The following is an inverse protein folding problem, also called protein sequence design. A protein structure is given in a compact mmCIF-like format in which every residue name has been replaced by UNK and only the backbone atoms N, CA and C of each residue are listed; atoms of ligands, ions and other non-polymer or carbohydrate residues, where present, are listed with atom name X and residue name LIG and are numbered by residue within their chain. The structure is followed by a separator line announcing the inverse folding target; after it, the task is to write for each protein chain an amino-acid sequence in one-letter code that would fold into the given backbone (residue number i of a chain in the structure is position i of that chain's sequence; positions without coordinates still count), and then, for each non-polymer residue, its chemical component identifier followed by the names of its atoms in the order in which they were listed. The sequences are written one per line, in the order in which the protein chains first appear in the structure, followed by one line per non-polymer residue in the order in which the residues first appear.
data_IF_346201156730
#
_entry.id   IF_346201156730
#
_cell.length_a   1.000
_cell.length_b   1.000
_cell.length_c   1.000
_cell.angle_alpha   90.00
_cell.angle_beta   90.00
_cell.angle_gamma   90.00
#
_symmetry.space_group_name_H-M   'P 1'
#
loop_
_entity.id
_entity.type
_entity.pdbx_description
1 polymer ?
#
# COMPACT_ATOMS: atom_id res chain seq x y z
N UNK A 1 -0.03 14.26 -17.74
CA UNK A 1 -0.13 13.14 -18.72
C UNK A 1 -0.05 12.10 -18.26
N UNK A 2 -0.39 10.94 -18.46
CA UNK A 2 0.00 9.42 -17.44
C UNK A 2 1.14 9.23 -18.11
N UNK A 3 2.30 8.64 -17.42
CA UNK A 3 3.47 8.74 -17.79
C UNK A 3 3.55 7.18 -17.79
N UNK A 4 2.58 6.17 -17.56
CA UNK A 4 2.63 5.15 -17.84
C UNK A 4 1.20 4.62 -18.64
N UNK A 5 1.33 3.76 -19.88
CA UNK A 5 0.04 3.10 -20.42
C UNK A 5 -0.08 1.56 -20.52
N UNK A 6 -1.09 0.61 -20.28
CA UNK A 6 -0.97 -0.48 -20.47
C UNK A 6 -1.25 -0.71 -22.16
N UNK A 7 -0.49 -1.68 -22.78
CA UNK A 7 -0.36 -1.60 -23.96
C UNK A 7 -1.89 -2.68 -24.40
N UNK A 8 -1.40 -4.09 -23.69
CA UNK A 8 -1.78 -5.32 -24.06
C UNK A 8 -1.93 -5.89 -22.87
N UNK A 9 -2.86 -6.79 -22.73
CA UNK A 9 -3.01 -7.99 -21.71
C UNK A 9 -3.38 -9.06 -22.24
N UNK A 10 -2.60 -10.33 -22.43
CA UNK A 10 -2.50 -11.46 -23.49
C UNK A 10 -2.86 -12.61 -21.78
N UNK A 11 -3.82 -13.11 -22.45
CA UNK A 11 -4.02 -14.70 -21.43
C UNK A 11 -2.95 -15.74 -22.07
N UNK A 12 -2.06 -15.99 -21.57
CA UNK A 12 -1.47 -17.38 -22.34
C UNK A 12 -2.19 -18.80 -21.99
N UNK A 13 -2.22 -19.80 -22.55
CA UNK A 13 -2.14 -21.26 -22.14
C UNK A 13 -3.68 -21.28 -21.87
N UNK A 14 -4.57 -20.67 -22.61
CA UNK A 14 -6.22 -20.78 -22.11
C UNK A 14 -6.65 -21.60 -23.55
N UNK A 15 -7.41 -22.43 -23.02
CA UNK A 15 -7.83 -23.43 -22.33
C UNK A 15 -6.64 -24.09 -21.81
N UNK A 16 -6.35 -24.19 -20.42
CA UNK A 16 -5.54 -25.11 -19.73
C UNK A 16 -6.25 -26.01 -18.46
N UNK A 17 -5.49 -26.60 -18.09
CA UNK A 17 -5.88 -28.12 -17.15
C UNK A 17 -5.61 -27.29 -15.47
N UNK A 18 -7.22 -27.37 -15.25
CA UNK A 18 -7.20 -26.88 -13.64
C UNK A 18 -6.16 -26.63 -13.02
N UNK A 19 -4.90 -26.97 -13.11
CA UNK A 19 -4.02 -27.37 -11.64
C UNK A 19 -2.51 -26.38 -12.55
N UNK A 20 -2.76 -25.84 -13.82
CA UNK A 20 -1.54 -25.64 -14.52
C UNK A 20 -1.62 -24.14 -14.29
N UNK A 21 -0.65 -23.43 -13.67
CA UNK A 21 -0.68 -21.70 -13.71
C UNK A 21 -1.64 -20.87 -14.67
N UNK A 22 -1.83 -20.05 -14.38
CA UNK A 22 -2.32 -18.85 -15.30
C UNK A 22 -1.32 -18.29 -15.52
N UNK A 23 -1.05 -17.55 -17.07
CA UNK A 23 0.02 -16.83 -17.07
C UNK A 23 -0.61 -15.29 -17.80
N UNK A 24 -0.55 -14.21 -18.26
CA UNK A 24 -0.45 -12.93 -18.22
C UNK A 24 0.77 -12.48 -18.59
N UNK A 25 0.65 -12.66 -19.76
CA UNK A 25 1.73 -11.34 -20.67
C UNK A 25 1.24 -9.73 -20.45
N UNK A 26 1.78 -8.99 -20.08
CA UNK A 26 1.47 -7.62 -19.84
C UNK A 26 2.80 -7.03 -20.63
N UNK A 27 2.54 -5.97 -21.26
CA UNK A 27 3.02 -5.41 -22.40
C UNK A 27 2.48 -3.85 -21.95
N UNK A 28 3.25 -2.79 -21.70
CA UNK A 28 3.30 -1.67 -21.38
C UNK A 28 4.26 -0.72 -21.75
N UNK A 29 3.50 0.68 -22.16
CA UNK A 29 4.95 2.15 -22.34
C UNK A 29 4.86 2.98 -21.43
N UNK A 30 6.32 3.09 -21.51
CA UNK A 30 6.75 4.10 -20.21
C UNK A 30 7.62 5.34 -21.36
N UNK A 31 6.67 6.59 -20.85
CA UNK A 31 6.53 7.81 -21.89
C UNK A 31 8.22 8.72 -21.44
N UNK A 32 7.72 8.32 -20.17
CA UNK A 32 9.41 9.10 -19.45
C UNK A 32 9.99 8.27 -18.16
N UNK A 33 11.34 7.98 -17.89
CA UNK A 33 11.74 7.27 -16.71
C UNK A 33 11.18 7.37 -15.45
N UNK A 34 11.05 6.47 -15.06
CA UNK A 34 10.70 6.53 -13.53
C UNK A 34 11.76 6.20 -12.69
N UNK A 35 11.86 6.89 -11.50
CA UNK A 35 12.85 6.58 -10.47
C UNK A 35 11.89 5.88 -9.58
N UNK A 36 11.36 5.55 -9.35
CA UNK A 36 10.11 5.09 -8.02
C UNK A 36 9.67 3.46 -8.89
N UNK A 37 9.49 2.46 -8.02
CA UNK A 37 8.71 1.11 -8.70
C UNK A 37 7.65 1.27 -8.82
N UNK A 38 6.68 0.40 -10.16
CA UNK A 38 5.67 0.38 -10.41
C UNK A 38 5.35 -0.97 -9.11
N UNK A 39 4.37 -0.66 -8.18
CA UNK A 39 3.77 -1.93 -7.65
C UNK A 39 2.26 -2.40 -8.40
N UNK A 40 2.50 -3.75 -9.37
CA UNK A 40 1.47 -4.36 -10.31
C UNK A 40 0.98 -5.41 -8.91
N UNK A 41 -0.68 -5.32 -8.97
CA UNK A 41 -1.35 -6.35 -8.45
C UNK A 41 -2.29 -7.29 -9.00
N UNK A 42 -2.49 -8.52 -8.58
CA UNK A 42 -3.35 -8.91 -9.17
C UNK A 42 -4.35 -9.69 -8.46
N UNK A 43 -5.65 -9.03 -8.14
CA UNK A 43 -6.59 -9.22 -7.42
C UNK A 43 -7.86 -10.17 -7.97
N UNK A 44 -8.32 -10.87 -7.10
CA UNK A 44 -9.33 -11.88 -7.56
C UNK A 44 -10.56 -11.31 -7.07
N UNK A 45 -11.59 -11.14 -7.22
CA UNK A 45 -12.52 -10.59 -6.46
C UNK A 45 -13.38 -11.85 -5.76
N UNK A 46 -13.50 -11.95 -4.43
CA UNK A 46 -14.04 -13.22 -4.13
C UNK A 46 -15.68 -13.11 -3.64
N UNK A 47 -15.90 -12.04 -3.63
CA UNK A 47 -17.53 -11.86 -3.70
C UNK A 47 -17.71 -10.74 -4.50
N UNK A 48 -18.78 -10.88 -5.05
CA UNK A 48 -20.06 -9.47 -5.90
C UNK A 48 -20.25 -8.72 -4.65
N UNK A 49 -20.53 -8.80 -3.51
CA UNK A 49 -20.94 -8.03 -2.87
C UNK A 49 -20.59 -7.40 -1.71
N UNK A 50 -19.01 -7.44 -1.52
CA UNK A 50 -18.59 -7.38 -0.59
C UNK A 50 -16.29 -7.73 -1.03
N UNK A 51 -15.66 -6.24 -0.94
CA UNK A 51 -14.04 -6.48 -1.24
C UNK A 51 -13.44 -6.83 -0.18
N UNK A 52 -14.00 -7.33 1.08
CA UNK A 52 -13.47 -8.23 2.14
C UNK A 52 -12.99 -9.25 1.98
N UNK A 53 -13.44 -10.37 0.33
CA UNK A 53 -13.25 -11.51 0.10
C UNK A 53 -12.07 -11.22 -0.80
N UNK A 54 -11.94 -10.19 -1.13
CA UNK A 54 -11.25 -10.05 -2.38
C UNK A 54 -9.32 -10.58 -2.19
N UNK A 55 -8.90 -11.18 -2.28
CA UNK A 55 -7.42 -11.42 -2.55
C UNK A 55 -6.32 -11.42 -3.54
N UNK A 56 -5.77 -10.62 -3.11
CA UNK A 56 -4.28 -10.53 -3.99
C UNK A 56 -3.29 -11.82 -4.00
N UNK A 57 -3.69 -12.36 -4.90
CA UNK A 57 -3.23 -13.42 -5.99
C UNK A 57 -1.02 -13.26 -6.26
N UNK A 58 -1.08 -12.14 -6.08
CA UNK A 58 0.40 -11.70 -6.10
C UNK A 58 0.29 -9.83 -6.51
N UNK A 59 1.95 -10.14 -5.99
CA UNK A 59 2.11 -8.47 -5.89
C UNK A 59 3.68 -8.22 -6.42
N UNK A 60 3.84 -7.82 -7.34
CA UNK A 60 5.15 -7.34 -8.31
C UNK A 60 5.38 -5.65 -7.97
N UNK A 61 6.87 -5.49 -7.75
CA UNK A 61 7.84 -4.75 -8.26
C UNK A 61 8.41 -4.23 -9.44
N UNK A 62 7.85 -3.60 -10.13
CA UNK A 62 8.90 -2.90 -11.16
C UNK A 62 9.34 -1.68 -11.12
N UNK A 63 10.76 -1.71 -11.19
CA UNK A 63 11.37 -0.47 -11.27
C UNK A 63 13.27 -0.81 -10.93
N UNK A 64 13.60 0.52 -10.72
CA UNK A 64 13.51 1.81 -11.48
C UNK A 64 13.21 1.54 -13.42
N UNK A 65 11.96 2.10 -13.93
CA UNK A 65 11.67 1.75 -14.73
C UNK A 65 11.92 3.04 -16.13
N UNK A 66 12.70 2.32 -16.84
CA UNK A 66 13.64 3.74 -18.24
C UNK A 66 12.08 3.40 -18.74
N UNK A 67 12.32 4.74 -19.38
CA UNK A 67 11.37 4.99 -20.76
C UNK A 67 11.17 4.14 -21.79
N UNK A 68 10.27 3.31 -22.61
CA UNK A 68 10.23 2.91 -23.64
C UNK A 68 9.01 1.99 -23.31
N UNK A 69 8.94 0.62 -23.79
CA UNK A 69 7.80 -0.54 -24.51
C UNK A 69 8.67 -1.26 -23.74
N UNK A 70 7.66 -2.39 -22.72
CA UNK A 70 8.37 -3.53 -21.76
C UNK A 70 7.13 -4.38 -21.27
N UNK A 71 7.90 -5.38 -21.15
CA UNK A 71 6.81 -6.77 -20.80
C UNK A 71 7.25 -7.33 -20.16
N UNK A 72 6.49 -8.38 -19.47
CA UNK A 72 6.53 -9.46 -18.44
C UNK A 72 5.33 -9.96 -18.14
N UNK A 73 5.58 -11.49 -18.00
CA UNK A 73 4.61 -12.20 -17.12
C UNK A 73 4.74 -12.85 -15.96
N UNK A 74 2.91 -12.39 -15.38
CA UNK A 74 2.71 -13.12 -14.47
C UNK A 74 2.59 -14.67 -14.66
N UNK A 75 2.71 -15.31 -13.25
CA UNK A 75 2.26 -16.93 -13.12
C UNK A 75 1.55 -17.32 -12.07
N UNK A 76 0.19 -17.29 -12.25
CA UNK A 76 -0.73 -17.64 -10.87
C UNK A 76 -1.02 -19.09 -10.94
N UNK A 77 -1.36 -19.33 -9.61
CA UNK A 77 -1.89 -20.23 -9.34
C UNK A 77 -3.30 -20.69 -8.97
N UNK A 78 -4.47 -20.11 -10.30
CA UNK A 78 -5.77 -20.04 -9.94
C UNK A 78 -6.39 -19.77 -11.25
N UNK A 79 -7.73 -20.65 -11.61
CA UNK A 79 -8.73 -20.21 -12.76
C UNK A 79 -9.52 -18.73 -13.10
N UNK A 80 -8.82 -18.18 -14.09
CA UNK A 80 -9.27 -16.74 -14.26
C UNK A 80 -9.95 -17.66 -15.67
N UNK A 81 -11.30 -17.54 -15.49
CA UNK A 81 -12.14 -17.27 -16.61
C UNK A 81 -12.93 -16.17 -17.17
N UNK A 82 -11.71 -15.62 -18.18
CA UNK A 82 -12.05 -13.72 -18.86
C UNK A 82 -11.82 -13.95 -19.93
N UNK A 83 -12.53 -14.16 -20.82
CA UNK A 83 -12.50 -13.80 -22.79
C UNK A 83 -12.22 -12.23 -22.87
N UNK A 84 -12.87 -11.60 -21.80
CA UNK A 84 -12.96 -10.13 -22.30
C UNK A 84 -12.50 -9.11 -21.05
N UNK A 85 -11.45 -9.04 -21.32
CA UNK A 85 -10.43 -8.06 -20.41
C UNK A 85 -11.48 -6.68 -20.32
N UNK A 86 -12.06 -5.82 -18.98
CA UNK A 86 -12.12 -4.74 -18.44
C UNK A 86 -11.04 -3.60 -18.24
N UNK A 87 -10.90 -3.18 -18.98
CA UNK A 87 -9.63 -2.18 -18.29
C UNK A 87 -10.75 -0.59 -18.54
N UNK A 88 -10.06 -0.25 -16.88
CA UNK A 88 -10.50 0.90 -16.53
C UNK A 88 -9.49 1.84 -16.00
N UNK A 89 -9.35 3.02 -16.03
CA UNK A 89 -8.21 3.88 -16.38
C UNK A 89 -8.75 5.00 -15.12
N UNK A 90 -7.27 5.44 -14.06
CA UNK A 90 -7.14 6.43 -13.34
C UNK A 90 -6.14 7.57 -13.51
N UNK A 91 -6.61 8.59 -13.57
CA UNK A 91 -5.60 10.18 -13.60
C UNK A 91 -4.80 9.96 -12.04
N UNK A 92 -3.49 9.65 -11.90
CA UNK A 92 -2.66 9.87 -10.89
C UNK A 92 -1.49 11.12 -11.11
N UNK A 93 -1.65 11.39 -9.98
CA UNK A 93 -0.05 12.18 -10.02
C UNK A 93 1.31 11.47 -9.99
N UNK A 94 1.94 11.49 -11.18
CA UNK A 94 3.24 11.04 -11.12
C UNK A 94 4.87 11.57 -10.71
N UNK A 95 4.96 12.69 -10.10
CA UNK A 95 5.63 14.10 -9.42
C UNK A 95 5.22 13.88 -8.24
N UNK A 96 6.45 12.72 -7.09
CA UNK A 96 6.32 13.07 -5.89
C UNK A 96 6.98 15.00 -5.80
N UNK A 97 6.22 15.60 -5.16
CA UNK A 97 6.55 17.04 -5.12
C UNK A 97 7.84 16.46 -3.75
N UNK A 98 8.90 16.16 -4.34
CA UNK A 98 10.43 16.24 -3.42
C UNK A 98 10.34 17.98 -2.78
N UNK A 99 9.97 18.99 -2.91
CA UNK A 99 9.72 20.25 -1.93
C UNK A 99 8.76 20.25 -0.90
N UNK A 100 8.98 19.45 0.31
CA UNK A 100 8.95 20.45 1.18
C UNK A 100 9.50 19.44 2.40
N UNK A 101 10.54 19.39 2.32
CA UNK A 101 12.08 19.42 3.27
C UNK A 101 12.20 20.37 3.72
N UNK A 102 11.90 21.51 3.65
CA UNK A 102 12.20 22.37 4.13
C UNK A 102 12.93 22.57 5.80
N UNK A 103 14.28 22.45 5.69
CA UNK A 103 14.89 22.39 7.15
C UNK A 103 14.42 23.97 7.44
N UNK A 104 13.31 23.56 8.43
CA UNK A 104 13.47 24.45 9.69
C UNK A 104 13.98 24.46 10.73
N UNK A 105 16.01 24.63 10.15
CA UNK A 105 16.51 24.36 11.75
C UNK A 105 16.50 25.95 12.14
N UNK A 106 16.19 25.79 13.35
CA UNK A 106 16.34 26.71 14.45
C UNK A 106 16.72 28.26 14.51
N UNK A 107 15.53 29.20 14.77
CA UNK A 107 16.07 30.37 15.12
C UNK A 107 14.69 30.96 16.13
N UNK A 108 15.04 31.04 17.03
CA UNK A 108 14.38 31.95 18.04
C UNK A 108 14.87 33.44 18.36
N UNK A 109 13.61 34.29 17.88
CA UNK A 109 13.50 35.37 18.58
C UNK A 109 13.15 35.78 19.70
N UNK A 110 14.04 35.76 21.08
CA UNK A 110 13.24 36.39 22.15
C UNK A 110 11.99 36.43 22.28
N UNK A 111 11.59 36.04 23.27
CA UNK A 111 10.92 36.73 24.38
C UNK A 111 11.05 37.16 25.65
N UNK A 112 10.74 38.45 25.53
CA UNK A 112 11.07 39.12 26.99
C UNK A 112 10.23 38.98 27.69
N UNK A 113 10.16 38.94 28.84
CA UNK A 113 9.62 38.73 30.35
C UNK A 113 8.13 38.93 30.87
N UNK A 114 7.91 38.82 31.89
CA UNK A 114 6.84 39.14 32.67
C UNK A 114 6.05 37.80 33.31
N UNK A 115 5.78 36.92 33.96
CA UNK A 115 6.17 37.25 35.33
C UNK A 115 6.19 35.95 36.09
N UNK A 116 6.31 35.83 37.71
CA UNK A 116 7.45 34.78 38.64
C UNK A 116 6.16 34.01 39.21
N UNK A 117 6.65 32.96 39.45
CA UNK A 117 6.38 32.32 41.20
C UNK A 117 6.88 30.67 40.77
N UNK A 118 8.09 29.78 41.34
CA UNK A 118 8.65 29.57 42.50
C UNK A 118 7.62 27.84 42.70
N UNK A 119 8.99 27.09 42.44
CA UNK A 119 8.94 25.98 43.16
C UNK A 119 9.42 25.80 44.19
N UNK A 120 9.69 25.00 45.55
CA UNK A 120 10.95 24.73 46.06
C UNK A 120 9.86 22.79 46.13
N UNK A 121 10.92 22.12 46.68
CA UNK A 121 12.17 20.68 45.79
C UNK A 121 11.54 19.68 46.96
N UNK A 122 11.39 18.87 46.13
CA UNK A 122 11.88 16.95 46.63
C UNK A 122 11.69 16.53 48.16
N UNK A 123 11.00 15.04 48.49
CA UNK A 123 11.41 13.85 49.18
C UNK A 123 10.86 13.05 49.43
N UNK A 124 11.14 11.70 49.44
CA UNK A 124 11.07 10.97 50.36
C UNK A 124 9.49 9.84 49.44
N UNK A 125 9.64 8.59 48.96
CA UNK A 125 10.05 7.34 49.65
C UNK A 125 8.10 6.87 49.77
N UNK A 126 8.38 5.50 49.79
CA UNK A 126 7.34 4.35 49.76
C UNK A 126 6.10 4.09 49.07
N UNK A 127 6.15 2.67 48.13
CA UNK A 127 5.39 1.70 48.51
C UNK A 127 4.68 1.18 49.51
N UNK A 128 3.72 0.86 49.90
CA UNK A 128 2.89 -0.36 48.93
C UNK A 128 1.46 -0.61 48.70
N UNK A 129 1.05 -1.33 47.98
CA UNK A 129 0.08 -2.42 48.21
C UNK A 129 -1.89 -1.77 48.11
N UNK A 130 -2.48 -2.42 47.27
CA UNK A 130 -3.68 -2.55 47.33
C UNK A 130 -4.30 -2.38 46.05
N UNK A 131 -5.24 -3.78 45.46
CA UNK A 131 -5.87 -4.04 44.34
C UNK A 131 -7.27 -3.99 44.91
N UNK A 132 -9.01 -4.62 43.99
CA UNK A 132 -8.42 -4.84 43.02
C UNK A 132 -9.65 -4.17 42.33
N UNK A 133 -10.34 -4.30 41.52
CA UNK A 133 -11.96 -4.30 40.93
C UNK A 133 -12.06 -3.65 39.41
N UNK A 134 -12.79 -4.36 38.57
CA UNK A 134 -13.76 -5.39 38.04
C UNK A 134 -13.71 -5.41 36.30
N UNK A 135 -13.86 -6.97 36.00
CA UNK A 135 -13.71 -7.50 34.69
C UNK A 135 -15.11 -7.45 34.38
N UNK A 136 -15.61 -7.41 33.35
CA UNK A 136 -16.72 -8.26 32.73
C UNK A 136 -16.45 -8.64 31.49
N UNK A 137 -16.41 -10.05 31.28
CA UNK A 137 -16.25 -10.75 30.14
C UNK A 137 -17.22 -10.61 29.30
N UNK A 138 -16.97 -10.67 27.76
CA UNK A 138 -18.01 -11.50 26.89
C UNK A 138 -16.97 -12.37 25.73
N UNK A 139 -17.70 -13.74 26.00
CA UNK A 139 -16.79 -14.53 25.50
C UNK A 139 -18.06 -14.30 24.11
N UNK A 140 -17.73 -14.94 22.95
CA UNK A 140 -18.93 -15.88 21.73
C UNK A 140 -17.73 -16.94 21.26
N UNK A 141 -18.37 -18.12 21.36
CA UNK A 141 -18.16 -19.13 21.02
C UNK A 141 -18.44 -19.37 19.52
N UNK A 142 -17.82 -20.22 18.70
CA UNK A 142 -18.62 -20.36 17.20
C UNK A 142 -19.59 -22.01 17.20
N UNK A 143 -19.94 -21.38 16.37
CA UNK A 143 -20.92 -23.44 15.77
C UNK A 143 -21.20 -22.65 14.38
#
# INVERSE_FOLDING_TARGET
MAKVSVLNVSVLENPSPFHSPFQFEISFECSEALADDLEWKIIYVGSAESEEFDQILDSVLVGPVPAGRHMFVFQLQRNILASNPRVTRFHINWDSTTDKLEDIENQDPVLSLGLPLSCPPTKGLDLPDCAPSIIPENSMDCI
#
